data_IF_602579248454
#
_entry.id   IF_602579248454
#
_cell.length_a   1.000
_cell.length_b   1.000
_cell.length_c   1.000
_cell.angle_alpha   90.00
_cell.angle_beta   90.00
_cell.angle_gamma   90.00
#
_symmetry.space_group_name_H-M   'P 1'
#
loop_
_entity.id
_entity.type
_entity.pdbx_description
1 polymer ?
#
# COMPACT_ATOMS: atom_id res chain seq x y z
N UNK A 1 46.22 -60.76 8.86
CA UNK A 1 44.51 -61.76 8.99
C UNK A 1 43.81 -60.60 8.02
N UNK A 2 43.25 -61.56 7.62
CA UNK A 2 41.97 -61.26 6.55
C UNK A 2 41.45 -59.95 6.98
N UNK A 3 40.58 -59.17 6.13
CA UNK A 3 40.54 -58.96 4.85
C UNK A 3 39.16 -57.88 4.17
N UNK A 4 38.91 -57.41 3.13
CA UNK A 4 37.89 -57.27 2.47
C UNK A 4 37.78 -56.81 0.72
N UNK A 5 37.58 -57.94 0.01
CA UNK A 5 37.01 -57.55 -1.18
C UNK A 5 36.18 -56.10 -1.48
N UNK A 6 36.57 -55.27 -2.57
CA UNK A 6 35.47 -55.68 -3.58
C UNK A 6 35.70 -54.91 -5.41
N UNK A 7 35.60 -55.39 -6.03
CA UNK A 7 35.66 -55.26 -7.40
C UNK A 7 34.48 -54.26 -7.47
N UNK A 8 34.52 -53.45 -8.39
CA UNK A 8 33.34 -53.67 -9.65
C UNK A 8 33.97 -52.74 -11.06
N UNK A 9 33.77 -53.11 -11.66
CA UNK A 9 34.41 -53.75 -12.94
C UNK A 9 33.57 -52.13 -14.13
N UNK A 10 34.62 -51.69 -14.95
CA UNK A 10 34.00 -51.14 -16.38
C UNK A 10 32.96 -52.12 -17.25
N UNK A 11 31.96 -51.41 -17.91
CA UNK A 11 31.53 -51.63 -18.78
C UNK A 11 31.07 -50.39 -19.98
N UNK A 12 31.86 -50.44 -20.89
CA UNK A 12 31.02 -49.76 -21.87
C UNK A 12 30.22 -49.87 -22.90
N UNK A 13 29.32 -49.32 -23.16
CA UNK A 13 28.23 -49.81 -24.06
C UNK A 13 28.32 -48.88 -25.34
N UNK A 14 28.54 -49.44 -26.24
CA UNK A 14 29.00 -49.09 -27.96
C UNK A 14 27.51 -48.95 -28.66
N UNK A 15 27.23 -47.83 -29.32
CA UNK A 15 26.78 -47.38 -30.91
C UNK A 15 25.22 -48.18 -31.22
N UNK A 16 24.74 -47.51 -31.37
CA UNK A 16 23.91 -47.73 -32.67
C UNK A 16 23.59 -46.57 -33.49
N UNK A 17 23.20 -46.76 -34.75
CA UNK A 17 23.23 -46.17 -36.14
C UNK A 17 22.20 -45.63 -36.60
N UNK A 18 21.95 -44.51 -37.48
CA UNK A 18 21.57 -44.29 -38.57
C UNK A 18 19.84 -44.33 -38.79
N UNK A 19 19.21 -43.58 -38.67
CA UNK A 19 17.97 -42.98 -39.86
C UNK A 19 18.20 -42.08 -40.30
N UNK A 20 17.65 -41.92 -41.92
CA UNK A 20 17.84 -40.75 -42.79
C UNK A 20 16.37 -40.61 -43.10
N UNK A 21 16.55 -39.30 -43.49
CA UNK A 21 15.57 -37.97 -43.62
C UNK A 21 14.46 -38.08 -44.91
N UNK A 22 13.47 -37.71 -44.29
CA UNK A 22 12.44 -37.14 -45.29
C UNK A 22 11.92 -35.96 -45.29
N UNK A 23 10.85 -35.37 -46.63
CA UNK A 23 11.62 -34.44 -47.09
C UNK A 23 10.69 -33.21 -46.72
N UNK A 24 11.03 -31.71 -46.84
CA UNK A 24 10.80 -30.40 -47.14
C UNK A 24 9.34 -30.89 -47.50
N UNK A 25 8.21 -29.96 -46.60
CA UNK A 25 7.23 -29.35 -47.30
C UNK A 25 6.77 -27.74 -46.72
N UNK A 26 7.03 -27.03 -47.94
CA UNK A 26 7.12 -25.54 -47.50
C UNK A 26 5.43 -25.24 -47.49
N UNK A 27 5.49 -23.87 -46.30
CA UNK A 27 4.24 -22.91 -46.51
C UNK A 27 4.89 -21.71 -46.31
N UNK A 28 4.66 -20.67 -47.91
CA UNK A 28 4.80 -19.31 -47.83
C UNK A 28 4.77 -18.39 -46.26
N UNK A 29 5.84 -17.82 -46.70
CA UNK A 29 5.84 -16.76 -45.44
C UNK A 29 5.68 -15.44 -46.27
N UNK A 30 4.39 -14.93 -46.13
CA UNK A 30 3.49 -13.30 -46.92
C UNK A 30 4.49 -12.60 -45.78
N UNK A 31 4.77 -11.67 -46.42
CA UNK A 31 5.57 -10.20 -45.74
C UNK A 31 4.89 -9.41 -44.91
N UNK A 32 5.34 -9.19 -43.49
CA UNK A 32 4.77 -8.56 -43.22
C UNK A 32 5.19 -7.04 -43.13
N UNK A 33 4.59 -6.21 -43.98
CA UNK A 33 5.04 -5.06 -44.08
C UNK A 33 5.07 -4.02 -42.77
N UNK A 34 5.82 -3.74 -42.54
CA UNK A 34 6.62 -2.86 -41.48
C UNK A 34 5.59 -1.41 -41.38
N UNK A 35 4.73 -1.29 -40.19
CA UNK A 35 4.30 0.20 -39.77
C UNK A 35 5.24 0.38 -38.78
N UNK A 36 6.10 1.61 -39.33
CA UNK A 36 6.92 2.56 -38.49
C UNK A 36 5.74 3.55 -38.04
N UNK A 37 6.08 4.69 -36.78
CA UNK A 37 5.60 5.46 -36.71
C UNK A 37 4.37 6.07 -35.95
N UNK A 38 4.71 6.28 -34.32
CA UNK A 38 4.36 6.72 -33.08
C UNK A 38 5.01 6.59 -32.06
N UNK A 39 6.40 7.50 -32.46
CA UNK A 39 6.94 8.23 -31.25
C UNK A 39 6.41 9.87 -31.16
N UNK A 40 5.53 10.01 -29.81
CA UNK A 40 4.59 10.82 -29.81
C UNK A 40 5.99 11.45 -28.19
N UNK A 41 6.53 12.25 -28.68
CA UNK A 41 7.70 13.09 -27.58
C UNK A 41 6.81 14.05 -27.00
N UNK A 42 6.42 13.60 -25.67
CA UNK A 42 6.07 14.28 -24.44
C UNK A 42 7.38 15.08 -24.01
N UNK A 43 7.88 16.17 -24.50
CA UNK A 43 8.93 16.58 -24.03
C UNK A 43 8.15 17.52 -22.92
N UNK A 44 8.62 16.94 -21.72
CA UNK A 44 7.87 18.27 -20.49
C UNK A 44 9.36 19.47 -20.48
N UNK A 45 8.67 20.52 -21.00
CA UNK A 45 9.39 21.83 -20.89
C UNK A 45 8.99 22.23 -19.21
N UNK A 46 10.15 21.90 -18.50
CA UNK A 46 10.00 22.69 -17.03
C UNK A 46 10.28 24.23 -17.34
N UNK A 47 9.44 24.89 -17.34
CA UNK A 47 9.54 26.54 -17.40
C UNK A 47 9.71 27.01 -16.01
N UNK A 48 11.15 27.21 -15.70
CA UNK A 48 11.38 27.74 -14.21
C UNK A 48 10.86 29.21 -14.10
N UNK A 49 9.43 28.93 -13.38
CA UNK A 49 8.92 30.89 -12.86
C UNK A 49 9.31 30.69 -11.64
N UNK A 50 10.60 31.61 -11.30
CA UNK A 50 10.65 32.15 -9.93
C UNK A 50 9.51 33.76 -10.04
N UNK A 51 8.79 33.69 -8.48
CA UNK A 51 8.02 34.68 -8.53
C UNK A 51 6.72 33.56 -8.07
N UNK A 52 6.44 33.46 -7.05
CA UNK A 52 5.58 33.37 -5.93
C UNK A 52 5.97 33.25 -4.10
N UNK A 53 6.52 34.23 -3.88
CA UNK A 53 6.74 34.13 -2.32
C UNK A 53 6.43 34.99 -1.97
N UNK A 54 5.55 35.35 -1.62
CA UNK A 54 4.85 37.00 -0.75
C UNK A 54 3.65 36.31 -0.76
N UNK A 55 2.51 36.48 0.31
CA UNK A 55 1.08 36.13 0.66
C UNK A 55 0.46 34.76 1.05
N UNK A 56 1.17 34.17 2.30
CA UNK A 56 0.38 33.96 3.59
C UNK A 56 0.30 34.67 4.64
N UNK A 57 -0.25 36.04 4.33
CA UNK A 57 -0.39 36.47 5.97
C UNK A 57 -1.25 35.48 6.22
N UNK A 58 -0.91 35.16 8.03
CA UNK A 58 -1.41 34.79 8.70
C UNK A 58 -2.51 35.95 8.97
N UNK A 59 -3.96 35.89 8.79
CA UNK A 59 -4.68 36.40 9.17
C UNK A 59 -4.53 36.18 10.78
N UNK A 60 -3.99 37.01 11.66
CA UNK A 60 -3.97 37.08 13.30
C UNK A 60 -5.49 37.52 13.31
N UNK A 61 -6.20 36.86 13.38
CA UNK A 61 -7.69 38.01 14.24
C UNK A 61 -7.11 38.10 15.31
N UNK A 62 -6.67 39.13 15.57
CA UNK A 62 -5.77 39.62 17.01
C UNK A 62 -7.55 40.54 17.63
N UNK A 63 -7.65 38.97 18.85
CA UNK A 63 -8.70 39.63 19.90
C UNK A 63 -9.83 38.59 20.12
N UNK A 64 -8.95 36.89 19.52
CA UNK A 64 -9.39 35.98 20.07
C UNK A 64 -8.98 35.67 21.60
N UNK A 65 -9.68 35.74 22.90
CA UNK A 65 -9.69 35.13 24.07
C UNK A 65 -8.75 34.06 24.30
N UNK A 66 -7.58 34.77 24.98
CA UNK A 66 -6.58 33.60 25.30
C UNK A 66 -6.98 32.38 26.30
N UNK A 67 -8.25 32.64 26.66
CA UNK A 67 -8.55 31.59 27.40
C UNK A 67 -8.91 30.34 26.38
N UNK A 68 -7.79 29.13 26.85
CA UNK A 68 -8.35 28.02 26.24
C UNK A 68 -9.25 26.93 26.21
N UNK A 69 -10.18 27.67 27.35
CA UNK A 69 -11.55 26.79 28.06
C UNK A 69 -12.74 27.50 27.36
N UNK A 70 -13.69 26.59 26.68
CA UNK A 70 -15.08 26.81 26.75
C UNK A 70 -15.73 27.13 27.72
N UNK A 71 -16.65 28.43 28.01
CA UNK A 71 -17.21 28.64 28.61
C UNK A 71 -18.52 27.77 28.74
N UNK A 72 -19.98 27.90 29.85
CA UNK A 72 -21.01 27.06 29.38
C UNK A 72 -21.69 27.50 28.87
N UNK A 73 -21.63 28.79 28.56
CA UNK A 73 -22.15 29.80 27.36
C UNK A 73 -22.02 29.51 25.96
N UNK A 74 -20.81 29.20 25.77
CA UNK A 74 -20.21 29.24 24.64
C UNK A 74 -20.44 27.52 24.53
N UNK A 75 -20.64 26.80 25.28
CA UNK A 75 -20.92 25.27 24.88
C UNK A 75 -22.36 25.18 24.57
N UNK A 76 -23.52 25.85 24.99
CA UNK A 76 -24.59 25.77 24.92
C UNK A 76 -25.12 26.66 23.29
N UNK A 77 -24.17 28.03 23.27
CA UNK A 77 -24.31 27.73 21.57
C UNK A 77 -23.51 27.36 20.71
N UNK A 78 -22.27 26.83 21.00
CA UNK A 78 -22.07 25.72 19.61
C UNK A 78 -23.18 24.99 19.58
N UNK A 79 -23.75 24.75 19.96
CA UNK A 79 -25.11 23.04 19.76
C UNK A 79 -26.06 23.86 19.35
N UNK A 80 -26.47 25.25 20.23
CA UNK A 80 -27.46 25.62 18.94
C UNK A 80 -27.30 26.18 17.19
N UNK A 81 -26.11 26.74 17.42
CA UNK A 81 -25.36 26.87 15.79
C UNK A 81 -25.11 25.54 15.35
N UNK A 82 -24.94 24.50 16.04
CA UNK A 82 -24.69 23.12 14.82
C UNK A 82 -26.09 22.44 14.73
N UNK A 83 -26.91 22.90 15.24
CA UNK A 83 -28.71 22.39 15.12
C UNK A 83 -29.11 23.20 13.91
N UNK A 84 -28.66 24.58 13.41
CA UNK A 84 -28.48 25.62 12.54
C UNK A 84 -27.97 25.38 11.57
N UNK A 85 -26.75 23.50 11.19
CA UNK A 85 -25.94 23.45 10.43
C UNK A 85 -24.98 24.60 9.70
N UNK A 86 -24.73 25.10 10.40
CA UNK A 86 -23.34 26.04 10.51
C UNK A 86 -21.87 24.92 10.11
N UNK A 87 -21.15 25.85 9.41
CA UNK A 87 -19.92 25.16 9.12
C UNK A 87 -19.10 25.39 11.00
N UNK A 88 -18.28 24.45 11.61
CA UNK A 88 -17.13 24.68 12.60
C UNK A 88 -16.07 25.87 12.32
N UNK A 89 -16.25 26.20 11.43
CA UNK A 89 -15.33 27.80 10.72
C UNK A 89 -16.65 28.91 11.58
N UNK A 90 -17.66 28.55 10.75
CA UNK A 90 -18.54 29.96 11.07
C UNK A 90 -19.26 30.04 12.59
N UNK A 91 -19.46 28.16 13.28
CA UNK A 91 -19.55 28.60 14.81
C UNK A 91 -17.95 29.28 15.71
N UNK A 92 -16.61 29.10 15.06
CA UNK A 92 -15.91 29.78 15.84
C UNK A 92 -15.34 30.87 15.64
N UNK A 93 -15.79 31.59 14.21
CA UNK A 93 -16.03 33.00 13.98
C UNK A 93 -17.25 33.68 14.81
N UNK A 94 -18.27 33.11 15.19
CA UNK A 94 -19.71 33.86 15.54
C UNK A 94 -19.10 34.03 17.44
N UNK A 95 -18.56 32.86 17.69
CA UNK A 95 -18.14 32.50 19.14
C UNK A 95 -16.64 33.67 19.32
N UNK A 96 -15.98 33.96 18.41
CA UNK A 96 -14.82 34.54 18.49
C UNK A 96 -13.60 33.70 19.62
N UNK A 97 -13.80 32.08 18.98
CA UNK A 97 -12.99 30.90 19.41
C UNK A 97 -11.94 30.53 18.32
N UNK A 98 -11.52 29.77 19.05
CA UNK A 98 -10.20 29.13 18.33
C UNK A 98 -11.04 27.77 17.53
N UNK A 99 -11.19 27.80 16.74
CA UNK A 99 -11.41 26.46 16.01
C UNK A 99 -11.49 25.01 16.79
N UNK A 100 -10.05 25.04 16.69
CA UNK A 100 -9.86 23.23 17.89
C UNK A 100 -10.60 23.63 19.06
N UNK A 101 -10.68 24.72 19.84
CA UNK A 101 -11.64 24.75 20.87
C UNK A 101 -13.22 24.39 20.75
N UNK A 102 -13.85 24.82 19.98
CA UNK A 102 -15.09 25.01 19.61
C UNK A 102 -15.30 23.25 18.78
N UNK A 103 -13.85 22.82 18.17
CA UNK A 103 -14.06 21.14 17.37
C UNK A 103 -14.19 20.17 18.47
N UNK A 104 -13.17 20.47 19.44
CA UNK A 104 -13.31 19.73 20.57
C UNK A 104 -14.63 19.55 22.06
N UNK A 105 -15.35 20.38 21.94
CA UNK A 105 -16.45 20.27 22.63
C UNK A 105 -17.83 19.53 21.23
N UNK A 106 -17.63 19.50 20.34
CA UNK A 106 -18.56 18.93 19.52
C UNK A 106 -18.55 17.04 20.01
N UNK A 107 -19.75 16.76 19.89
CA UNK A 107 -19.85 15.68 20.06
C UNK A 107 -19.04 14.35 19.00
N UNK A 108 -18.87 13.57 19.28
CA UNK A 108 -17.21 12.70 18.47
C UNK A 108 -18.06 12.19 17.47
N UNK A 109 -19.91 11.92 17.31
CA UNK A 109 -20.68 11.55 16.59
C UNK A 109 -20.65 12.91 15.21
N UNK A 110 -19.96 14.55 15.18
CA UNK A 110 -20.38 15.26 14.78
C UNK A 110 -19.61 15.06 13.08
N UNK A 111 -19.71 15.59 12.15
CA UNK A 111 -19.63 15.08 10.34
C UNK A 111 -17.68 14.78 10.44
N UNK A 112 -17.64 15.91 11.26
CA UNK A 112 -16.42 16.48 10.82
C UNK A 112 -15.07 15.95 11.23
N UNK A 113 -15.45 15.08 12.89
CA UNK A 113 -14.12 15.27 13.75
C UNK A 113 -13.52 13.50 13.32
N UNK A 114 -14.64 12.92 13.42
CA UNK A 114 -13.95 11.03 12.41
C UNK A 114 -13.74 10.68 11.72
N UNK A 115 -13.68 11.45 10.54
CA UNK A 115 -14.43 11.33 8.89
C UNK A 115 -12.70 10.61 8.54
N UNK A 116 -11.59 10.72 8.66
CA UNK A 116 -10.05 10.77 8.68
C UNK A 116 -9.80 9.14 8.69
N UNK A 117 -10.74 8.51 9.34
CA UNK A 117 -10.37 7.09 9.39
C UNK A 117 -11.12 6.02 8.98
N UNK A 118 -12.70 6.83 9.11
CA UNK A 118 -13.85 5.80 8.08
C UNK A 118 -13.44 5.84 6.78
N UNK A 119 -13.45 4.55 6.09
CA UNK A 119 -13.63 4.32 4.99
C UNK A 119 -14.78 4.87 4.13
N UNK A 120 -14.93 5.06 2.64
CA UNK A 120 -16.13 5.87 2.36
C UNK A 120 -17.22 4.07 2.81
N UNK A 121 -18.17 4.61 3.10
CA UNK A 121 -19.67 4.15 3.32
C UNK A 121 -20.36 4.01 1.91
N UNK A 122 -21.35 2.83 2.25
CA UNK A 122 -22.84 3.39 1.23
C UNK A 122 -23.46 4.57 1.26
N UNK A 123 -23.60 4.82 2.10
CA UNK A 123 -24.56 6.23 2.34
C UNK A 123 -23.52 7.46 1.25
N UNK A 124 -22.51 7.46 1.92
CA UNK A 124 -21.17 8.13 1.15
C UNK A 124 -21.47 8.15 -0.49
N UNK A 125 -21.99 6.32 -0.62
CA UNK A 125 -21.24 6.56 -2.26
C UNK A 125 -22.80 7.00 -2.90
N UNK A 126 -24.22 6.92 -2.10
CA UNK A 126 -25.07 7.15 -2.70
C UNK A 126 -25.30 8.88 -2.88
N UNK A 127 -24.95 8.53 -1.74
CA UNK A 127 -24.75 11.14 -1.63
C UNK A 127 -24.05 11.41 -2.71
N UNK A 128 -23.01 10.53 -2.87
CA UNK A 128 -22.00 10.83 -4.09
C UNK A 128 -22.65 11.16 -5.30
N UNK A 129 -23.83 9.85 -5.59
CA UNK A 129 -24.28 9.99 -6.59
C UNK A 129 -25.68 10.86 -6.41
N UNK A 130 -26.64 11.15 -6.03
CA UNK A 130 -28.03 11.81 -5.81
C UNK A 130 -26.83 13.46 -6.08
N UNK A 131 -25.84 13.59 -5.55
CA UNK A 131 -25.00 15.21 -5.36
C UNK A 131 -25.07 15.22 -7.00
N UNK A 132 -24.29 14.16 -7.46
CA UNK A 132 -24.02 14.39 -8.94
C UNK A 132 -24.88 14.66 -9.76
N UNK A 133 -26.17 14.04 -9.68
CA UNK A 133 -27.40 14.36 -10.84
C UNK A 133 -28.36 15.20 -10.16
N UNK A 134 -28.01 16.18 -9.17
CA UNK A 134 -28.07 17.41 -8.68
C UNK A 134 -27.13 18.68 -9.54
N UNK A 135 -26.38 18.27 -10.10
CA UNK A 135 -25.28 19.14 -11.22
C UNK A 135 -24.48 19.30 -10.21
N UNK A 136 -24.36 19.03 -8.69
CA UNK A 136 -22.85 19.73 -8.07
C UNK A 136 -21.55 19.18 -8.91
N UNK A 137 -20.65 20.22 -8.77
CA UNK A 137 -19.14 19.74 -9.32
C UNK A 137 -18.59 18.62 -8.01
N UNK A 138 -17.73 18.35 -7.99
CA UNK A 138 -17.26 17.40 -7.03
C UNK A 138 -16.33 17.90 -5.99
N UNK A 139 -15.96 19.48 -6.34
CA UNK A 139 -15.53 20.41 -5.24
C UNK A 139 -16.89 19.97 -3.89
N UNK A 140 -17.93 20.64 -4.74
CA UNK A 140 -18.99 21.24 -3.60
C UNK A 140 -19.68 20.03 -2.77
N UNK A 141 -19.43 18.70 -3.55
CA UNK A 141 -19.67 17.39 -3.27
C UNK A 141 -18.88 16.78 -2.34
N UNK A 142 -17.72 17.03 -2.09
CA UNK A 142 -16.85 16.72 -1.06
C UNK A 142 -16.82 17.72 -0.01
N UNK A 143 -17.18 19.20 -0.25
CA UNK A 143 -17.30 19.74 1.17
C UNK A 143 -18.92 19.34 1.79
N UNK A 144 -19.93 19.12 1.12
CA UNK A 144 -20.97 18.66 1.40
C UNK A 144 -20.78 17.17 2.74
N UNK A 145 -19.77 16.30 2.04
CA UNK A 145 -19.59 15.31 2.51
C UNK A 145 -18.64 15.43 4.07
N UNK A 146 -18.20 16.20 4.50
CA UNK A 146 -17.38 16.93 5.23
C UNK A 146 -16.12 15.97 4.61
N UNK A 147 -15.66 15.92 3.37
CA UNK A 147 -14.46 15.21 2.94
C UNK A 147 -13.33 16.13 1.81
N UNK A 148 -11.87 15.94 1.94
CA UNK A 148 -11.41 16.72 1.05
C UNK A 148 -11.95 15.98 -0.45
N UNK A 149 -11.33 17.41 -0.94
CA UNK A 149 -11.43 16.94 -3.15
C UNK A 149 -10.99 16.37 -3.41
N UNK A 150 -9.37 15.77 -2.92
CA UNK A 150 -8.65 14.58 -3.53
C UNK A 150 -8.90 13.14 -3.02
N UNK A 151 -9.79 13.08 -1.88
CA UNK A 151 -10.30 11.92 -0.81
C UNK A 151 -11.51 11.73 -1.99
N UNK A 152 -12.28 12.48 -2.73
CA UNK A 152 -13.50 11.97 -3.24
C UNK A 152 -12.78 12.16 -4.61
N UNK A 153 -11.62 12.41 -5.31
CA UNK A 153 -11.36 12.15 -6.73
C UNK A 153 -10.47 10.56 -6.61
N UNK A 154 -9.84 10.30 -5.62
CA UNK A 154 -9.25 9.02 -5.14
C UNK A 154 -10.18 8.49 -5.05
N UNK A 155 -11.38 8.27 -4.81
CA UNK A 155 -12.42 7.12 -4.40
C UNK A 155 -13.03 7.26 -5.61
N UNK A 156 -13.23 8.24 -6.14
CA UNK A 156 -14.12 8.14 -7.95
C UNK A 156 -12.95 7.43 -8.65
N UNK A 157 -11.92 7.94 -8.66
CA UNK A 157 -10.43 7.50 -9.68
C UNK A 157 -10.42 5.75 -9.58
N UNK A 158 -10.50 5.65 -8.06
CA UNK A 158 -10.82 3.85 -7.79
C UNK A 158 -12.72 3.32 -8.48
N UNK A 159 -12.95 4.22 -8.16
CA UNK A 159 -14.74 3.75 -8.81
C UNK A 159 -14.91 3.56 -10.30
N UNK A 160 -13.91 4.65 -11.16
CA UNK A 160 -14.18 4.68 -12.14
C UNK A 160 -13.16 4.11 -13.40
N UNK A 161 -12.11 3.63 -12.73
CA UNK A 161 -11.53 2.50 -13.35
C UNK A 161 -12.46 1.06 -12.88
N UNK A 162 -13.38 1.26 -12.28
CA UNK A 162 -14.22 -0.15 -12.18
C UNK A 162 -15.15 -0.40 -13.71
N UNK A 163 -14.92 1.07 -14.26
CA UNK A 163 -16.03 1.05 -15.81
C UNK A 163 -15.64 1.53 -16.88
N UNK A 164 -14.69 1.53 -17.34
CA UNK A 164 -13.22 1.86 -18.47
C UNK A 164 -12.48 0.37 -19.24
N UNK A 165 -12.42 -0.59 -18.57
CA UNK A 165 -12.07 -1.78 -19.03
C UNK A 165 -12.15 -3.19 -18.01
N UNK A 166 -13.09 -3.99 -18.55
CA UNK A 166 -13.13 -4.95 -17.97
C UNK A 166 -11.84 -5.65 -17.44
N UNK A 167 -12.30 -6.51 -16.57
CA UNK A 167 -10.99 -7.19 -15.11
C UNK A 167 -10.62 -6.25 -14.15
N UNK A 168 -11.13 -4.89 -13.53
CA UNK A 168 -11.20 -5.00 -12.26
C UNK A 168 -11.51 -5.22 -11.30
N UNK A 169 -11.08 -5.84 -9.98
CA UNK A 169 -11.49 -6.73 -9.38
C UNK A 169 -12.58 -5.69 -7.97
N UNK A 170 -12.57 -4.76 -8.53
CA UNK A 170 -13.54 -3.37 -7.53
C UNK A 170 -14.90 -3.37 -8.04
N UNK A 171 -15.65 -3.65 -7.06
CA UNK A 171 -17.47 -3.96 -6.94
C UNK A 171 -17.82 -2.89 -6.38
N UNK A 172 -18.59 -2.65 -6.46
CA UNK A 172 -19.69 -1.73 -5.52
C UNK A 172 -20.08 -2.60 -3.95
N UNK A 173 -20.40 -1.93 -2.97
CA UNK A 173 -20.71 -2.64 -2.14
C UNK A 173 -22.28 -2.98 -1.82
N UNK A 174 -22.93 -2.76 -2.18
CA UNK A 174 -24.10 -3.18 -3.02
C UNK A 174 -24.07 -4.40 -3.86
N UNK A 175 -23.62 -4.44 -4.59
CA UNK A 175 -23.27 -6.05 -5.45
C UNK A 175 -22.49 -6.60 -5.18
N UNK A 176 -21.86 -6.75 -3.44
CA UNK A 176 -20.80 -7.57 -2.67
C UNK A 176 -22.05 -7.80 -1.84
N UNK A 177 -22.91 -6.97 -1.25
CA UNK A 177 -24.30 -7.49 -0.17
C UNK A 177 -25.20 -8.18 -1.30
N UNK A 178 -25.75 -8.22 -2.65
CA UNK A 178 -25.84 -9.11 -3.29
C UNK A 178 -25.24 -10.47 -3.29
N UNK A 179 -24.18 -10.27 -3.58
CA UNK A 179 -23.18 -11.64 -3.77
C UNK A 179 -23.48 -12.62 -1.99
N UNK A 180 -23.73 -11.42 -0.99
CA UNK A 180 -24.00 -12.38 0.27
C UNK A 180 -25.32 -12.86 0.58
N UNK A 181 -25.80 -12.25 -0.33
CA UNK A 181 -27.38 -12.47 -0.02
C UNK A 181 -27.69 -14.10 -0.81
N UNK A 182 -27.38 -13.83 -1.75
CA UNK A 182 -27.35 -15.16 -2.82
C UNK A 182 -26.26 -16.38 -2.53
N UNK A 183 -25.79 -15.99 -1.59
CA UNK A 183 -24.66 -16.69 -0.58
C UNK A 183 -25.40 -17.35 0.51
N UNK A 184 -26.17 -16.64 1.34
CA UNK A 184 -26.99 -16.56 2.38
C UNK A 184 -28.16 -17.80 1.92
N UNK A 185 -28.49 -17.88 0.62
CA UNK A 185 -29.70 -18.51 0.24
C UNK A 185 -29.30 -19.75 -0.46
N UNK A 186 -27.74 -20.39 -0.46
CA UNK A 186 -27.23 -21.37 -0.79
C UNK A 186 -26.46 -21.66 -1.61
N UNK A 187 -26.36 -20.38 -2.67
CA UNK A 187 -25.84 -20.37 -3.79
C UNK A 187 -24.40 -20.73 -3.51
N UNK A 188 -23.89 -21.35 -4.96
CA UNK A 188 -22.48 -21.81 -4.86
C UNK A 188 -21.95 -20.14 -5.92
N UNK A 189 -20.75 -20.17 -5.51
CA UNK A 189 -19.82 -19.01 -5.89
C UNK A 189 -19.49 -18.55 -7.60
N UNK A 190 -19.65 -19.51 -8.04
CA UNK A 190 -19.83 -19.91 -9.68
C UNK A 190 -21.47 -19.28 -10.12
N UNK A 191 -22.55 -19.92 -9.44
CA UNK A 191 -23.83 -19.58 -10.07
C UNK A 191 -23.84 -17.88 -9.37
N UNK A 192 -23.40 -17.39 -8.24
CA UNK A 192 -23.50 -15.96 -7.73
C UNK A 192 -22.53 -15.23 -8.87
N UNK A 193 -21.39 -15.58 -9.28
CA UNK A 193 -20.40 -15.06 -10.57
C UNK A 193 -21.74 -14.88 -11.78
N UNK A 194 -22.11 -15.99 -12.17
CA UNK A 194 -23.33 -15.85 -13.56
C UNK A 194 -23.82 -14.84 -13.41
N UNK A 195 -24.87 -15.08 -12.12
CA UNK A 195 -26.04 -14.05 -11.96
C UNK A 195 -25.52 -12.50 -11.58
N UNK A 196 -24.45 -11.92 -11.09
CA UNK A 196 -23.80 -10.68 -11.15
C UNK A 196 -23.16 -10.42 -12.68
N UNK A 197 -22.55 -11.39 -13.66
CA UNK A 197 -22.05 -10.91 -14.29
C UNK A 197 -20.32 -10.47 -13.81
N UNK A 198 -20.02 -11.22 -13.10
CA UNK A 198 -18.71 -10.89 -12.38
C UNK A 198 -17.54 -11.86 -12.49
N UNK A 199 -16.00 -12.19 -12.56
CA UNK A 199 -15.73 -13.37 -12.58
C UNK A 199 -15.82 -13.99 -11.05
N UNK A 200 -15.48 -15.44 -11.44
CA UNK A 200 -15.64 -15.90 -10.08
C UNK A 200 -14.36 -16.20 -8.99
N UNK A 201 -13.70 -15.24 -9.44
CA UNK A 201 -12.68 -15.02 -8.37
C UNK A 201 -12.87 -13.56 -7.76
N UNK A 202 -13.29 -12.90 -8.43
CA UNK A 202 -14.00 -11.17 -7.65
C UNK A 202 -15.17 -11.69 -7.04
N UNK A 203 -16.10 -12.90 -7.32
CA UNK A 203 -17.06 -12.96 -6.22
C UNK A 203 -16.28 -13.73 -5.16
N UNK A 204 -15.41 -14.50 -5.06
CA UNK A 204 -14.44 -14.66 -4.12
C UNK A 204 -14.06 -13.47 -3.28
N UNK A 205 -13.68 -12.73 -3.80
CA UNK A 205 -12.99 -11.50 -2.99
C UNK A 205 -14.10 -11.12 -2.34
N UNK A 206 -15.09 -10.76 -3.21
CA UNK A 206 -16.60 -10.42 -2.14
C UNK A 206 -16.76 -10.85 -1.23
N UNK A 207 -17.08 -12.31 -1.15
CA UNK A 207 -17.34 -13.25 0.00
C UNK A 207 -16.04 -13.28 0.73
N UNK A 208 -14.94 -13.39 0.64
CA UNK A 208 -13.73 -13.56 1.59
C UNK A 208 -13.66 -12.47 2.83
N UNK A 209 -14.32 -10.98 1.33
CA UNK A 209 -13.65 -9.58 2.34
C UNK A 209 -14.53 -9.33 3.46
N UNK A 210 -15.97 -10.24 3.37
CA UNK A 210 -17.14 -10.46 4.79
C UNK A 210 -16.14 -10.31 6.02
N UNK A 211 -14.86 -11.02 5.99
CA UNK A 211 -13.91 -11.14 7.14
C UNK A 211 -13.06 -10.33 7.87
N UNK A 212 -12.69 -9.24 6.99
CA UNK A 212 -11.48 -8.50 7.08
C UNK A 212 -12.28 -6.71 7.43
N UNK A 213 -13.32 -6.48 6.86
CA UNK A 213 -14.04 -5.16 7.11
C UNK A 213 -15.49 -5.39 7.37
N UNK A 214 -15.24 -5.63 8.45
CA UNK A 214 -16.89 -5.56 9.52
C UNK A 214 -15.81 -4.56 9.94
N UNK A 215 -16.88 -3.35 9.65
CA UNK A 215 -16.50 -2.07 9.89
C UNK A 215 -17.15 -1.79 11.02
N UNK A 216 -16.40 -2.25 11.93
CA UNK A 216 -16.26 -2.22 13.48
C UNK A 216 -17.15 -0.87 13.56
N UNK A 217 -18.15 -0.81 13.84
CA UNK A 217 -19.27 0.77 13.97
C UNK A 217 -18.16 0.89 15.69
N UNK A 218 -18.68 2.21 16.27
CA UNK A 218 -18.42 3.05 17.15
C UNK A 218 -18.90 2.26 18.58
N UNK A 219 -19.66 1.25 18.53
CA UNK A 219 -20.79 0.76 19.52
C UNK A 219 -20.15 -0.21 19.70
N UNK A 220 -19.91 -1.41 18.00
CA UNK A 220 -18.51 -2.33 18.92
C UNK A 220 -17.47 -2.08 19.21
N UNK A 221 -16.93 -1.03 19.07
CA UNK A 221 -15.64 -1.01 19.27
C UNK A 221 -15.86 -0.63 21.05
N UNK A 222 -16.78 -0.24 21.39
CA UNK A 222 -17.37 0.25 22.75
C UNK A 222 -17.38 -0.74 23.65
N UNK A 223 -18.78 -1.55 22.71
CA UNK A 223 -18.90 -2.70 23.54
C UNK A 223 -17.60 -3.33 23.86
N UNK A 224 -16.82 -4.04 22.93
CA UNK A 224 -15.46 -4.80 23.18
C UNK A 224 -14.78 -3.91 24.17
N UNK A 225 -14.42 -2.61 24.18
CA UNK A 225 -13.84 -2.06 25.64
C UNK A 225 -14.64 -2.05 26.94
N UNK A 226 -16.02 -2.14 26.99
CA UNK A 226 -16.69 -2.55 27.75
C UNK A 226 -16.34 -3.84 28.70
N UNK A 227 -16.90 -4.97 27.97
CA UNK A 227 -16.76 -6.26 27.75
C UNK A 227 -15.69 -6.53 28.40
N UNK A 228 -14.23 -6.32 27.97
CA UNK A 228 -13.00 -6.21 28.54
C UNK A 228 -12.46 -5.49 29.71
N UNK A 229 -12.85 -4.16 29.99
CA UNK A 229 -12.79 -4.12 31.16
C UNK A 229 -13.69 -4.68 32.72
N UNK A 230 -14.51 -4.88 31.79
CA UNK A 230 -15.47 -6.40 32.90
C UNK A 230 -14.45 -7.35 33.32
N UNK A 231 -13.17 -7.78 32.39
CA UNK A 231 -12.80 -8.98 32.73
C UNK A 231 -13.25 -9.98 31.75
N UNK A 232 -14.03 -10.13 30.68
CA UNK A 232 -14.32 -11.29 30.39
C UNK A 232 -13.17 -11.59 29.24
N UNK A 233 -13.43 -12.74 29.20
CA UNK A 233 -12.49 -13.33 28.47
C UNK A 233 -12.33 -13.61 26.69
N UNK A 234 -12.11 -13.54 25.73
CA UNK A 234 -12.10 -13.19 24.33
C UNK A 234 -12.97 -14.34 23.87
N UNK A 235 -13.52 -15.27 24.98
CA UNK A 235 -13.87 -16.70 24.47
C UNK A 235 -15.35 -16.48 24.14
N UNK A 236 -16.05 -15.61 25.82
CA UNK A 236 -17.13 -15.06 26.23
C UNK A 236 -17.72 -13.82 25.16
N UNK A 237 -16.30 -12.91 24.99
CA UNK A 237 -16.64 -11.81 24.26
C UNK A 237 -17.54 -12.48 23.04
N UNK A 238 -16.53 -13.63 22.10
CA UNK A 238 -16.88 -13.90 20.82
C UNK A 238 -18.27 -14.67 21.04
N UNK A 239 -18.60 -15.39 21.98
CA UNK A 239 -20.24 -15.72 22.18
C UNK A 239 -21.02 -14.88 22.04
N UNK A 240 -21.12 -13.68 22.75
CA UNK A 240 -21.56 -12.69 22.94
C UNK A 240 -21.63 -11.64 21.64
N UNK A 241 -20.78 -11.13 20.67
CA UNK A 241 -20.65 -10.81 19.66
C UNK A 241 -20.65 -11.84 18.35
N UNK A 242 -21.62 -13.03 17.81
CA UNK A 242 -21.92 -13.69 16.80
C UNK A 242 -21.21 -13.34 15.73
N UNK A 243 -20.44 -13.63 14.73
CA UNK A 243 -19.89 -13.39 13.51
C UNK A 243 -18.56 -13.07 13.43
N UNK A 244 -17.88 -12.30 14.37
CA UNK A 244 -16.50 -12.06 14.96
C UNK A 244 -15.44 -12.78 15.32
N UNK A 245 -14.18 -12.81 14.42
CA UNK A 245 -13.26 -13.57 14.94
C UNK A 245 -12.62 -13.15 16.44
N UNK A 246 -12.34 -14.23 16.94
CA UNK A 246 -11.27 -13.45 18.25
C UNK A 246 -10.27 -12.88 17.54
N UNK A 247 -9.33 -13.41 16.88
CA UNK A 247 -8.28 -12.63 16.39
C UNK A 247 -8.57 -10.97 15.77
N UNK A 248 -9.96 -10.94 15.73
CA UNK A 248 -10.22 -9.66 14.82
C UNK A 248 -11.02 -8.84 16.26
N UNK A 249 -11.44 -9.36 17.23
CA UNK A 249 -11.76 -8.36 18.16
C UNK A 249 -10.45 -8.16 19.34
N UNK A 250 -9.66 -9.01 19.67
CA UNK A 250 -8.08 -8.59 19.60
C UNK A 250 -7.48 -7.49 19.23
N UNK A 251 -7.37 -7.76 17.88
CA UNK A 251 -6.99 -6.57 16.96
C UNK A 251 -7.74 -5.26 17.19
N UNK A 252 -9.11 -5.23 17.14
CA UNK A 252 -9.69 -4.01 17.23
C UNK A 252 -9.27 -3.91 18.61
N UNK A 253 -9.54 -4.09 19.75
CA UNK A 253 -8.76 -3.44 21.33
C UNK A 253 -7.87 -3.25 21.55
N UNK A 254 -6.92 -4.07 20.84
CA UNK A 254 -5.41 -3.28 20.82
C UNK A 254 -5.26 -1.97 19.96
N UNK A 255 -5.82 -1.47 18.96
CA UNK A 255 -5.95 -0.40 17.91
C UNK A 255 -7.14 0.70 19.38
N UNK A 256 -8.07 0.34 19.54
CA UNK A 256 -8.97 0.70 20.67
C UNK A 256 -8.18 1.32 21.55
N UNK A 257 -7.71 0.76 22.25
CA UNK A 257 -6.28 0.96 23.26
C UNK A 257 -5.28 1.65 23.18
N UNK A 258 -4.76 1.30 21.97
CA UNK A 258 -3.72 2.20 21.63
C UNK A 258 -4.07 3.68 21.28
N UNK A 259 -4.98 3.82 20.60
CA UNK A 259 -5.49 4.74 20.55
C UNK A 259 -6.16 6.06 21.82
N UNK A 260 -6.61 5.20 22.60
CA UNK A 260 -6.80 5.59 23.79
C UNK A 260 -5.24 6.04 24.62
N UNK A 261 -4.54 5.66 24.82
CA UNK A 261 -3.04 5.28 25.52
C UNK A 261 -2.74 6.71 24.33
N UNK A 262 -2.78 6.53 23.31
CA UNK A 262 -1.70 8.05 22.77
C UNK A 262 -2.58 9.22 22.61
N UNK A 263 -3.75 9.51 23.88
CA UNK A 263 -4.32 10.44 23.92
C UNK A 263 -3.77 11.21 25.41
N UNK A 264 -2.59 10.10 26.42
CA UNK A 264 -1.60 11.11 26.43
C UNK A 264 -1.02 12.17 25.91
N UNK A 265 -0.19 13.12 26.81
CA UNK A 265 0.75 14.08 26.23
C UNK A 265 1.63 13.09 24.73
N UNK A 266 1.03 13.20 23.55
CA UNK A 266 1.25 12.40 22.45
C UNK A 266 2.67 12.92 22.18
N UNK A 267 3.78 12.55 22.59
CA UNK A 267 5.26 12.77 22.75
C UNK A 267 5.50 13.33 20.85
N UNK A 268 5.88 14.81 20.99
CA UNK A 268 5.57 15.79 19.48
C UNK A 268 6.52 15.17 19.05
N UNK A 269 6.44 14.10 18.52
CA UNK A 269 7.59 13.90 17.85
C UNK A 269 7.82 15.47 16.16
N UNK A 270 8.69 16.00 16.56
CA UNK A 270 9.14 17.21 16.35
C UNK A 270 8.85 17.28 14.69
N UNK A 271 7.76 17.75 13.80
CA UNK A 271 7.85 17.76 11.84
C UNK A 271 9.02 18.57 11.73
N UNK A 272 10.31 18.96 12.69
CA UNK A 272 10.98 20.00 12.28
C UNK A 272 12.58 19.25 11.65
N UNK A 273 12.65 20.18 10.39
CA UNK A 273 13.70 19.45 9.19
C UNK A 273 14.70 18.78 9.88
N UNK A 274 15.50 17.68 9.05
CA UNK A 274 16.88 17.29 9.72
C UNK A 274 17.79 17.91 9.61
N UNK A 275 18.38 18.67 11.32
CA UNK A 275 19.75 19.32 11.30
C UNK A 275 21.28 18.24 10.53
N UNK A 276 21.80 19.50 10.17
CA UNK A 276 23.14 18.47 9.58
C UNK A 276 24.24 17.50 11.14
N UNK A 277 23.67 18.37 12.07
CA UNK A 277 24.01 17.79 13.55
C UNK A 277 23.50 16.09 13.89
N UNK A 278 22.53 16.39 13.44
CA UNK A 278 21.25 14.69 13.59
C UNK A 278 21.87 13.78 12.91
N UNK A 279 21.80 14.26 11.24
CA UNK A 279 22.31 13.30 10.08
C UNK A 279 24.02 12.74 10.76
N UNK A 280 24.65 13.70 11.17
CA UNK A 280 25.96 13.11 11.44
C UNK A 280 25.76 12.31 12.67
N UNK A 281 25.02 12.52 13.38
CA UNK A 281 24.75 11.63 14.92
C UNK A 281 24.10 10.65 14.60
N UNK A 282 23.45 10.60 13.37
CA UNK A 282 22.69 9.38 12.91
C UNK A 282 24.15 8.42 12.19
N UNK A 283 24.49 8.92 11.00
CA UNK A 283 25.77 7.95 11.00
C UNK A 283 26.99 7.49 11.76
N UNK A 284 27.17 8.24 12.84
CA UNK A 284 28.21 7.93 13.99
C UNK A 284 27.24 6.59 14.72
N UNK A 285 25.90 7.34 15.45
CA UNK A 285 25.74 5.50 15.78
C UNK A 285 25.58 4.87 14.96
N UNK A 286 25.24 4.62 13.50
CA UNK A 286 24.85 3.39 12.80
C UNK A 286 26.33 2.81 12.24
N UNK A 287 26.68 3.85 12.20
CA UNK A 287 28.08 3.13 10.89
C UNK A 287 29.50 3.21 11.92
N UNK A 288 29.57 3.90 13.36
CA UNK A 288 31.18 3.71 13.86
C UNK A 288 30.59 2.94 14.93
N UNK A 289 28.93 2.95 15.75
CA UNK A 289 28.57 2.40 17.07
C UNK A 289 27.74 0.98 16.79
N UNK A 290 27.34 0.85 15.26
CA UNK A 290 26.96 -0.35 14.78
C UNK A 290 25.49 -0.51 15.46
N UNK A 291 25.01 0.31 15.71
CA UNK A 291 23.61 0.34 16.85
C UNK A 291 22.49 0.28 16.36
N UNK A 292 21.51 -0.51 16.65
CA UNK A 292 20.45 -1.00 15.88
C UNK A 292 19.24 0.27 15.65
N UNK A 293 18.42 0.20 14.42
CA UNK A 293 17.75 1.45 14.21
C UNK A 293 17.00 2.10 15.79
N UNK A 294 16.47 0.41 16.55
CA UNK A 294 15.45 0.74 17.57
C UNK A 294 16.28 1.46 18.54
N UNK A 295 17.57 1.17 18.82
CA UNK A 295 18.54 1.58 19.83
C UNK A 295 18.11 3.14 19.80
N UNK A 296 18.86 3.93 18.31
CA UNK A 296 19.23 4.61 17.85
C UNK A 296 18.10 5.89 18.10
N UNK A 297 16.71 5.28 17.78
CA UNK A 297 15.29 5.62 18.11
C UNK A 297 15.15 6.21 19.57
N UNK A 298 15.80 5.04 20.54
CA UNK A 298 15.69 5.54 21.87
C UNK A 298 16.87 6.98 22.37
N UNK A 299 17.70 6.49 21.93
CA UNK A 299 18.71 7.57 22.13
C UNK A 299 18.39 8.85 21.27
N UNK A 300 17.66 8.89 19.69
CA UNK A 300 17.21 10.26 19.35
C UNK A 300 15.69 10.08 19.89
N UNK A 301 15.58 10.39 20.88
CA UNK A 301 13.83 10.48 21.43
C UNK A 301 12.82 11.20 20.59
N UNK A 302 13.33 12.31 20.91
CA UNK A 302 12.82 13.40 19.41
C UNK A 302 12.26 13.12 17.99
N UNK A 303 13.15 12.01 17.29
CA UNK A 303 12.51 11.00 16.01
C UNK A 303 11.95 10.12 16.13
N UNK A 304 11.29 9.63 15.57
CA UNK A 304 11.04 8.24 15.35
C UNK A 304 11.97 7.36 14.49
N UNK A 305 11.22 5.60 15.06
CA UNK A 305 12.05 4.72 14.60
C UNK A 305 12.63 4.92 12.60
N UNK A 306 11.22 4.96 12.04
CA UNK A 306 10.63 5.28 10.85
C UNK A 306 11.23 6.74 10.22
N UNK A 307 11.51 8.02 10.81
CA UNK A 307 11.62 8.56 10.07
C UNK A 307 13.27 8.48 10.34
N UNK A 308 13.79 7.66 11.50
CA UNK A 308 15.24 7.84 11.47
C UNK A 308 15.67 6.45 10.12
N UNK A 309 14.93 5.61 9.75
CA UNK A 309 15.04 4.63 8.95
C UNK A 309 15.19 5.70 7.59
N UNK A 310 14.38 6.44 7.59
CA UNK A 310 13.90 6.71 5.67
C UNK A 310 15.37 7.87 5.56
N UNK A 311 15.54 8.88 6.97
CA UNK A 311 16.66 9.68 7.07
C UNK A 311 18.29 9.02 6.20
N UNK A 312 18.44 7.85 7.42
CA UNK A 312 19.17 7.06 7.40
C UNK A 312 19.25 6.58 5.53
N UNK A 313 18.64 5.82 5.28
CA UNK A 313 18.13 5.81 3.68
C UNK A 313 18.12 6.87 2.39
N UNK A 314 18.46 8.35 2.71
CA UNK A 314 18.29 9.32 2.22
C UNK A 314 20.12 9.72 2.22
N UNK A 315 20.43 10.00 3.36
CA UNK A 315 22.05 10.41 3.79
C UNK A 315 23.07 9.44 3.21
N UNK A 316 22.79 8.09 3.73
CA UNK A 316 23.37 6.76 3.32
C UNK A 316 23.32 6.79 1.57
N UNK A 317 24.04 6.97 0.77
CA UNK A 317 23.49 7.17 -0.93
C UNK A 317 24.12 5.80 -1.36
N UNK A 318 24.63 5.12 -0.62
CA UNK A 318 25.17 3.94 -0.50
C UNK A 318 23.55 2.86 -1.18
N UNK A 319 22.94 3.38 -0.27
CA UNK A 319 21.56 2.51 -0.61
C UNK A 319 20.55 3.57 -1.60
N UNK A 320 20.98 3.48 -2.76
CA UNK A 320 20.28 3.91 -4.17
C UNK A 320 18.56 4.15 -4.03
N UNK A 321 18.20 4.55 -3.28
CA UNK A 321 16.50 4.82 -3.80
C UNK A 321 16.59 4.89 -5.15
N UNK A 322 15.61 4.24 -5.93
CA UNK A 322 15.26 3.87 -7.42
C UNK A 322 16.29 4.89 -8.62
N UNK A 323 17.38 5.03 -8.44
CA UNK A 323 18.02 5.09 -9.27
C UNK A 323 18.03 3.91 -10.19
N UNK A 324 17.35 4.27 -11.65
CA UNK A 324 17.33 2.68 -12.53
C UNK A 324 18.79 1.62 -12.43
N UNK A 325 18.23 0.82 -12.89
CA UNK A 325 19.25 0.05 -12.96
C UNK A 325 20.29 0.12 -14.53
N UNK A 326 21.52 0.02 -14.38
CA UNK A 326 22.05 0.47 -15.96
C UNK A 326 22.57 -0.85 -16.36
N UNK A 327 22.71 -0.97 -17.60
CA UNK A 327 22.32 -2.17 -18.56
C UNK A 327 23.33 -3.09 -17.93
N UNK A 328 24.63 -2.43 -17.74
CA UNK A 328 25.68 -3.63 -17.19
C UNK A 328 25.59 -3.89 -16.07
N UNK A 329 24.52 -3.08 -14.83
CA UNK A 329 23.95 -3.75 -13.39
C UNK A 329 23.09 -4.54 -13.99
N UNK A 330 22.62 -4.86 -14.52
CA UNK A 330 21.11 -5.87 -15.24
C UNK A 330 21.85 -7.26 -15.58
N UNK A 331 22.99 -6.59 -16.71
CA UNK A 331 24.02 -7.97 -17.34
C UNK A 331 24.93 -8.69 -15.93
N UNK A 332 25.39 -7.78 -15.43
CA UNK A 332 25.96 -8.59 -14.03
C UNK A 332 24.77 -8.97 -13.03
N UNK A 333 23.76 -8.90 -12.89
CA UNK A 333 22.36 -9.53 -12.05
C UNK A 333 22.32 -10.74 -12.29
N UNK A 334 22.26 -10.75 -14.08
CA UNK A 334 22.00 -11.99 -14.85
C UNK A 334 22.48 -13.22 -14.85
N UNK A 335 24.10 -12.50 -14.94
CA UNK A 335 25.18 -13.41 -15.21
C UNK A 335 25.58 -14.04 -13.82
N UNK A 336 25.64 -13.27 -12.56
CA UNK A 336 26.06 -14.21 -11.12
C UNK A 336 24.61 -14.82 -10.71
N UNK A 337 23.41 -14.76 -11.14
CA UNK A 337 22.32 -15.69 -10.93
C UNK A 337 22.63 -16.27 -11.90
N UNK A 338 23.12 -16.98 -13.22
CA UNK A 338 23.16 -17.63 -13.97
C UNK A 338 24.15 -19.10 -13.48
N UNK A 339 25.43 -18.58 -12.74
CA UNK A 339 26.11 -19.06 -11.69
C UNK A 339 25.78 -19.51 -10.34
N UNK A 340 24.96 -19.43 -10.51
CA UNK A 340 24.16 -20.17 -9.50
C UNK A 340 24.05 -19.52 -8.05
N UNK A 341 24.10 -18.23 -7.55
CA UNK A 341 24.47 -17.36 -6.57
C UNK A 341 23.28 -17.07 -5.93
N UNK A 342 23.03 -17.17 -5.23
CA UNK A 342 21.80 -16.40 -4.01
C UNK A 342 22.16 -14.98 -4.08
N UNK A 343 20.59 -14.41 -4.16
CA UNK A 343 20.46 -13.09 -4.25
C UNK A 343 20.80 -12.13 -3.26
N UNK A 344 21.06 -12.64 -2.25
CA UNK A 344 21.95 -11.85 -0.75
C UNK A 344 23.29 -12.05 -1.69
N UNK A 345 24.26 -12.68 -2.09
CA UNK A 345 25.31 -12.44 -2.57
C UNK A 345 25.67 -12.13 -3.63
N UNK A 346 24.65 -11.75 -4.81
CA UNK A 346 24.43 -10.87 -5.52
C UNK A 346 24.43 -9.44 -5.32
N UNK A 347 23.64 -9.25 -4.00
CA UNK A 347 23.76 -7.88 -4.04
C UNK A 347 24.32 -7.40 -3.08
N UNK A 348 25.51 -8.55 -2.59
CA UNK A 348 26.82 -7.99 -1.96
C UNK A 348 27.73 -7.69 -3.04
N UNK A 349 28.09 -7.78 -4.02
CA UNK A 349 28.56 -7.83 -5.18
C UNK A 349 28.13 -6.49 -5.99
N UNK A 350 26.71 -5.84 -5.83
CA UNK A 350 26.40 -4.49 -6.14
C UNK A 350 26.13 -3.68 -5.35
N UNK A 351 27.02 -2.88 -4.99
CA UNK A 351 27.32 -2.21 -3.99
C UNK A 351 26.35 -0.92 -4.43
N UNK A 352 25.58 -1.01 -2.97
CA UNK A 352 24.52 -0.23 -2.95
C UNK A 352 23.01 -0.21 -3.54
N UNK A 353 22.73 -2.06 -3.69
CA UNK A 353 21.75 -2.18 -4.10
C UNK A 353 21.18 -3.50 -3.20
N UNK A 354 19.75 -3.66 -2.06
CA UNK A 354 19.71 -3.99 -1.45
C UNK A 354 19.18 -5.65 -2.22
N UNK A 355 19.14 -6.69 -1.39
CA UNK A 355 18.72 -8.15 -1.96
C UNK A 355 17.44 -8.25 -2.84
N UNK A 356 16.54 -7.65 -2.13
CA UNK A 356 14.98 -7.56 -2.51
C UNK A 356 15.15 -6.44 -3.59
N UNK A 357 15.56 -5.05 -4.04
CA UNK A 357 15.84 -4.48 -5.31
C UNK A 357 16.09 -5.58 -6.64
N UNK A 358 17.45 -6.14 -6.11
CA UNK A 358 18.22 -7.68 -6.87
C UNK A 358 16.85 -8.15 -7.67
N UNK A 359 16.44 -9.32 -6.48
CA UNK A 359 15.49 -9.89 -6.77
C UNK A 359 13.82 -9.32 -7.66
N UNK A 360 13.50 -8.15 -7.18
CA UNK A 360 12.02 -7.41 -8.37
C UNK A 360 12.70 -7.03 -9.56
N UNK A 361 13.96 -6.38 -9.54
CA UNK A 361 14.38 -6.28 -10.66
C UNK A 361 14.71 -7.26 -11.78
N UNK A 362 15.46 -8.03 -11.21
CA UNK A 362 15.57 -9.47 -11.69
C UNK A 362 14.18 -10.12 -12.83
N UNK A 363 13.58 -10.32 -11.71
CA UNK A 363 12.22 -10.86 -12.05
C UNK A 363 11.79 -10.22 -12.64
N UNK A 364 11.44 -8.62 -13.12
CA UNK A 364 10.85 -7.91 -14.01
C UNK A 364 11.44 -7.72 -15.38
N UNK A 365 12.91 -7.97 -15.47
CA UNK A 365 13.72 -8.26 -16.73
C UNK A 365 13.83 -9.41 -17.38
N UNK A 366 13.24 -10.31 -16.64
CA UNK A 366 13.32 -12.13 -17.05
C UNK A 366 12.01 -12.24 -16.83
N UNK A 367 10.77 -11.29 -17.01
CA UNK A 367 9.71 -12.02 -16.80
C UNK A 367 9.12 -12.93 -18.37
N UNK A 368 8.82 -13.85 -17.79
CA UNK A 368 8.18 -15.02 -18.28
C UNK A 368 9.54 -16.27 -18.71
N UNK A 369 10.82 -15.76 -18.74
CA UNK A 369 11.57 -16.38 -19.26
C UNK A 369 12.32 -17.19 -17.88
N UNK A 370 11.98 -17.70 -16.83
CA UNK A 370 12.60 -17.95 -15.85
C UNK A 370 11.17 -18.46 -14.14
N UNK A 371 11.80 -19.42 -13.69
CA UNK A 371 10.96 -19.43 -12.11
C UNK A 371 11.82 -19.35 -11.26
N UNK A 372 11.38 -19.33 -9.85
CA UNK A 372 12.54 -19.18 -8.40
C UNK A 372 12.11 -20.64 -7.71
N UNK A 373 12.65 -20.82 -7.32
CA UNK A 373 12.31 -22.29 -6.19
C UNK A 373 12.01 -21.62 -4.98
N UNK A 374 11.46 -22.52 -4.18
CA UNK A 374 11.36 -21.60 -2.18
C UNK A 374 13.13 -21.52 -2.06
N UNK A 375 13.90 -22.17 -2.35
CA UNK A 375 15.21 -21.99 -1.78
C UNK A 375 16.08 -21.47 -2.47
N UNK A 376 15.45 -20.17 -3.12
CA UNK A 376 16.12 -19.00 -4.00
C UNK A 376 17.13 -19.26 -5.17
N UNK A 377 16.90 -20.33 -6.02
CA UNK A 377 17.55 -21.36 -7.42
C UNK A 377 16.38 -20.71 -8.24
N UNK A 378 17.41 -20.04 -9.96
CA UNK A 378 16.65 -19.73 -10.91
C UNK A 378 16.73 -21.07 -11.53
N UNK A 379 15.22 -21.77 -12.10
CA UNK A 379 14.99 -22.37 -13.62
C UNK A 379 14.56 -21.58 -14.64
N UNK A 380 15.60 -21.50 -15.36
CA UNK A 380 15.34 -21.10 -16.98
C UNK A 380 14.19 -21.56 -17.96
N UNK A 381 13.40 -20.85 -18.50
CA UNK A 381 12.49 -21.93 -19.29
C UNK A 381 12.86 -21.84 -20.76
N UNK A 382 13.80 -20.79 -21.03
CA UNK A 382 14.12 -20.23 -22.21
C UNK A 382 15.98 -20.01 -22.01
N UNK A 383 16.83 -20.25 -23.01
CA UNK A 383 17.82 -19.76 -22.89
C UNK A 383 18.25 -18.42 -22.66
N UNK A 384 18.81 -18.20 -21.62
CA UNK A 384 19.26 -16.91 -20.99
C UNK A 384 19.98 -15.74 -21.80
N UNK A 385 19.20 -14.72 -21.94
CA UNK A 385 19.54 -13.61 -22.83
C UNK A 385 21.07 -13.59 -23.30
N UNK A 386 22.03 -13.56 -22.63
CA UNK A 386 23.55 -13.57 -22.87
C UNK A 386 23.86 -14.88 -23.51
N UNK A 387 23.50 -16.15 -23.40
CA UNK A 387 23.83 -17.17 -23.92
C UNK A 387 23.40 -17.00 -25.38
N UNK A 388 22.80 -16.34 -25.76
CA UNK A 388 22.51 -16.08 -27.25
C UNK A 388 23.70 -15.36 -28.23
N UNK A 389 24.32 -14.90 -27.31
CA UNK A 389 25.54 -14.23 -27.82
C UNK A 389 26.45 -15.05 -28.18
N UNK A 390 26.92 -15.78 -26.66
CA UNK A 390 27.86 -16.75 -27.32
C UNK A 390 28.16 -18.08 -28.09
N UNK A 391 26.98 -18.31 -28.79
CA UNK A 391 26.55 -19.52 -29.53
C UNK A 391 26.66 -18.61 -31.20
N UNK A 392 27.15 -17.81 -31.20
CA UNK A 392 27.51 -17.39 -32.68
C UNK A 392 28.87 -17.21 -33.19
N UNK A 393 29.99 -17.78 -32.56
CA UNK A 393 31.63 -17.58 -32.58
C UNK A 393 32.08 -19.11 -32.84
N UNK A 394 31.50 -20.08 -32.21
CA UNK A 394 31.67 -21.39 -32.70
C UNK A 394 31.60 -22.91 -33.53
N UNK A 395 30.73 -22.18 -34.42
CA UNK A 395 30.15 -22.71 -35.94
C UNK A 395 30.69 -22.39 -37.12
N UNK A 396 31.87 -22.13 -37.26
CA UNK A 396 33.28 -22.42 -38.52
C UNK A 396 33.85 -23.34 -38.52
#
# INVERSE_FOLDING_TARGET
>A
MAGLLCRLVFRPRVITTWIEPLPLRGHGLLPIIARSDCISACRRHYHASSICSQNRVNASVDGASSSPELTAEDRRRIDELWESYETVGTIAKTLNRRLFAVWRYLPPGSSFGQRRILGWTDDDHNKVRELRDQGLTWQKIAEKLGRSHGGLESYLMRARCISAGGRSNVYSLEERDQAVNLQKQGLRPTSIAHRLGRPVATVNHMLRSRMSRYSWTLEDIEKVLTLREAGMSWHEITALLPGSRRTALEALYSRATRDRKLKGPAKKILKVPWSQEEDAKLLQLRNVRRLSLDQISKLMSDRSRKAIWHRYMDIDASLKRDSGYSLEELEKIARLRAAGMKFKDVAARIPGRTYRAVSRIFGKFCKGKFSVDERGNVNWHERPPYMRELGRDGEA
#
